data_IF_404326006614
#
_entry.id   IF_404326006614
#
_cell.length_a   1.000
_cell.length_b   1.000
_cell.length_c   1.000
_cell.angle_alpha   90.00
_cell.angle_beta   90.00
_cell.angle_gamma   90.00
#
_symmetry.space_group_name_H-M   'P 1'
#
loop_
_entity.id
_entity.type
_entity.pdbx_description
1 polymer ?
#
# COMPACT_ATOMS: atom_id res chain seq x y z
N UNK A 1 4.67 7.74 -0.92
CA UNK A 1 3.63 8.70 -0.81
C UNK A 1 4.44 9.66 -0.16
N UNK A 2 4.38 11.30 -0.36
CA UNK A 2 4.47 12.13 1.03
C UNK A 2 3.60 13.61 0.57
N UNK A 3 3.65 14.40 1.41
CA UNK A 3 3.33 15.52 1.15
C UNK A 3 4.65 16.29 2.05
N UNK A 4 4.49 17.71 1.84
CA UNK A 4 5.33 18.88 2.37
C UNK A 4 5.54 18.53 3.62
N UNK A 5 7.05 18.83 3.64
CA UNK A 5 7.53 18.77 5.00
C UNK A 5 7.09 19.29 6.12
N UNK A 6 6.45 19.24 7.41
CA UNK A 6 5.57 19.90 8.59
C UNK A 6 4.56 20.34 8.02
N UNK A 7 3.73 19.55 7.04
CA UNK A 7 2.35 19.26 7.05
C UNK A 7 1.85 17.83 7.14
N UNK A 8 0.73 17.29 7.74
CA UNK A 8 0.50 16.17 8.43
C UNK A 8 -0.96 15.88 7.47
N UNK A 9 -1.24 14.84 6.93
CA UNK A 9 -2.84 14.34 6.42
C UNK A 9 -2.86 13.18 7.21
N UNK A 10 -4.35 12.69 7.30
CA UNK A 10 -5.03 11.09 7.69
C UNK A 10 -5.03 10.55 6.30
N UNK A 11 -4.47 9.14 6.69
CA UNK A 11 -4.59 8.32 5.09
C UNK A 11 -5.57 7.56 5.94
N UNK A 12 -6.75 7.70 5.23
CA UNK A 12 -8.81 7.10 5.35
C UNK A 12 -8.15 5.69 4.47
N UNK A 13 -8.23 5.48 3.20
CA UNK A 13 -7.90 4.52 2.87
C UNK A 13 -7.03 4.54 1.49
N UNK A 14 -7.25 3.33 0.71
CA UNK A 14 -6.37 3.01 -0.38
C UNK A 14 -6.02 1.82 -0.94
N UNK A 15 -6.92 1.92 -2.57
CA UNK A 15 -7.13 0.53 -3.30
C UNK A 15 -6.10 -0.10 -3.53
N UNK A 16 -5.68 -1.46 -3.42
CA UNK A 16 -3.96 -2.32 -3.55
C UNK A 16 -4.38 -3.50 -4.21
N UNK A 17 -3.75 -3.71 -5.35
CA UNK A 17 -3.99 -4.87 -6.07
C UNK A 17 -2.44 -5.34 -6.46
N UNK A 18 -2.05 -6.69 -6.61
CA UNK A 18 -1.02 -7.71 -7.04
C UNK A 18 -0.76 -7.66 -8.76
N UNK A 19 0.19 -6.88 -9.13
CA UNK A 19 0.28 -7.10 -10.71
C UNK A 19 0.17 -8.39 -11.16
N UNK A 20 1.49 -9.50 -10.78
CA UNK A 20 1.49 -10.83 -11.32
C UNK A 20 1.89 -11.88 -10.31
N UNK A 21 1.68 -11.79 -8.77
CA UNK A 21 1.70 -12.69 -7.95
C UNK A 21 0.92 -12.52 -7.32
N UNK A 22 -0.34 -13.50 -6.48
CA UNK A 22 -0.97 -14.16 -5.67
C UNK A 22 -0.40 -13.98 -4.23
N UNK A 23 -1.16 -14.03 -3.24
CA UNK A 23 -0.18 -14.06 -2.26
C UNK A 23 0.98 -13.08 -2.23
N UNK A 24 0.97 -12.17 -3.01
CA UNK A 24 1.93 -11.04 -2.21
C UNK A 24 1.95 -10.38 -1.36
N UNK A 25 2.79 -10.31 -0.23
CA UNK A 25 2.91 -9.60 0.78
C UNK A 25 3.50 -8.08 0.83
N UNK A 26 2.59 -7.71 1.45
CA UNK A 26 2.99 -5.73 1.01
C UNK A 26 3.07 -5.13 2.83
N UNK A 27 4.11 -4.68 3.02
CA UNK A 27 4.42 -3.73 4.24
C UNK A 27 3.75 -2.44 3.88
N UNK A 28 2.68 -2.27 4.35
CA UNK A 28 2.72 -0.33 4.50
C UNK A 28 3.08 0.30 5.91
N UNK A 29 3.71 1.14 5.68
CA UNK A 29 4.08 1.82 7.07
C UNK A 29 3.59 3.71 6.60
N UNK A 30 3.07 4.29 7.34
CA UNK A 30 2.84 5.68 8.12
C UNK A 30 3.80 6.21 8.77
N UNK A 31 4.43 6.91 8.00
CA UNK A 31 5.68 7.98 9.22
C UNK A 31 5.13 9.14 9.33
N UNK A 32 6.06 9.53 10.55
CA UNK A 32 5.61 11.13 10.98
C UNK A 32 7.10 11.12 11.62
N UNK A 33 7.65 12.68 10.53
CA UNK A 33 8.95 13.15 10.96
C UNK A 33 10.09 11.84 11.07
N UNK A 34 9.64 11.25 9.75
CA UNK A 34 10.97 10.29 9.26
C UNK A 34 10.75 8.65 10.60
N UNK A 35 9.91 9.08 11.32
CA UNK A 35 9.28 7.63 12.31
C UNK A 35 8.46 7.05 12.13
N UNK A 36 8.89 5.81 11.85
CA UNK A 36 6.88 4.80 11.69
C UNK A 36 6.42 4.86 12.84
N UNK A 37 5.09 5.43 12.62
CA UNK A 37 3.77 5.32 13.48
C UNK A 37 3.13 4.30 13.61
N UNK A 38 2.62 3.90 12.22
CA UNK A 38 1.68 2.90 11.45
C UNK A 38 2.15 1.98 10.67
N UNK A 39 2.24 0.59 11.11
CA UNK A 39 2.43 -0.48 10.45
C UNK A 39 1.29 -1.41 10.15
N UNK A 40 0.90 -2.01 8.82
CA UNK A 40 0.19 -3.08 8.59
C UNK A 40 0.79 -4.08 7.60
N UNK A 41 0.62 -5.24 7.57
CA UNK A 41 1.19 -6.20 6.07
C UNK A 41 -0.43 -6.54 6.02
N UNK A 42 -0.03 -6.69 4.96
CA UNK A 42 -1.02 -7.42 3.72
C UNK A 42 -1.00 -8.50 2.58
N UNK A 43 -1.42 -9.23 2.77
CA UNK A 43 -1.47 -10.51 0.77
C UNK A 43 -1.76 -9.60 0.21
N UNK A 44 -1.83 -9.20 -1.37
CA UNK A 44 -2.26 -9.16 -2.74
C UNK A 44 -2.69 -10.49 -3.32
N UNK A 45 -3.75 -10.43 -4.20
CA UNK A 45 -3.86 -11.06 -4.66
C UNK A 45 -4.15 -10.56 -6.20
N UNK A 46 -3.66 -10.67 -7.19
CA UNK A 46 -3.69 -10.87 -8.64
C UNK A 46 -5.26 -10.42 -8.93
N UNK A 47 -5.63 -9.48 -9.70
CA UNK A 47 -6.98 -8.94 -10.32
C UNK A 47 -8.20 -9.28 -8.97
N UNK A 48 -7.56 -8.51 -7.69
CA UNK A 48 -9.04 -9.02 -7.01
C UNK A 48 -9.36 -7.61 -7.21
N UNK A 49 -11.06 -7.83 -7.20
CA UNK A 49 -12.11 -6.70 -7.18
C UNK A 49 -11.52 -5.71 -5.89
N UNK A 50 -11.42 -4.74 -6.03
CA UNK A 50 -11.35 -3.48 -5.15
C UNK A 50 -11.13 -3.94 -3.52
N UNK A 51 -9.32 -4.28 -3.44
CA UNK A 51 -9.42 -4.64 -2.23
C UNK A 51 -8.90 -2.80 -1.57
N UNK A 52 -9.95 -2.24 -1.57
CA UNK A 52 -10.11 -1.28 -0.64
C UNK A 52 -9.24 -1.24 1.01
N UNK A 53 -8.15 -0.74 1.14
CA UNK A 53 -8.19 -1.11 2.72
C UNK A 53 -8.10 0.36 3.44
N UNK A 54 -9.02 0.32 4.09
CA UNK A 54 -9.07 1.47 5.30
C UNK A 54 -8.47 1.01 6.63
N UNK A 55 -7.90 2.55 6.92
CA UNK A 55 -6.38 2.44 8.15
C UNK A 55 -7.11 3.56 9.07
N UNK A 56 -7.67 4.77 8.28
CA UNK A 56 -7.47 6.05 8.90
C UNK A 56 -6.57 6.41 10.08
N UNK A 57 -5.53 6.54 9.50
CA UNK A 57 -4.10 6.69 9.70
C UNK A 57 -3.57 8.14 9.68
N UNK A 58 -4.12 8.97 11.13
CA UNK A 58 -3.77 10.65 11.49
C UNK A 58 -2.23 10.76 11.80
N UNK A 59 -2.03 11.85 11.27
CA UNK A 59 -1.05 12.33 11.78
C UNK A 59 0.40 12.15 10.84
N UNK A 60 0.66 12.09 9.84
CA UNK A 60 1.34 11.23 9.18
C UNK A 60 1.97 11.64 7.88
N UNK A 61 3.18 12.18 7.63
CA UNK A 61 3.68 13.08 6.47
C UNK A 61 3.90 12.25 5.34
N UNK A 62 4.14 10.80 5.05
CA UNK A 62 4.81 9.62 4.35
C UNK A 62 4.39 8.33 4.19
N UNK A 63 3.71 7.85 3.49
CA UNK A 63 3.63 6.32 3.37
C UNK A 63 4.46 5.75 2.40
N UNK A 64 5.13 4.80 2.79
CA UNK A 64 6.50 3.92 2.02
C UNK A 64 4.97 1.89 1.49
N UNK A 65 5.58 1.73 1.06
CA UNK A 65 5.37 0.07 0.87
C UNK A 65 7.14 -0.64 0.38
N UNK A 66 6.75 -2.35 1.10
CA UNK A 66 7.62 -2.67 0.53
C UNK A 66 7.18 -4.07 0.26
N UNK A 67 7.46 -4.87 -0.47
CA UNK A 67 6.65 -6.00 -1.58
C UNK A 67 7.73 -6.81 -1.29
N UNK A 68 6.97 -8.46 -1.31
CA UNK A 68 7.94 -9.08 -1.40
C UNK A 68 7.18 -10.78 -1.52
N UNK A 69 8.18 -12.25 -1.76
CA UNK A 69 7.28 -13.23 -1.86
C UNK A 69 6.39 -13.65 -3.45
N UNK A 70 5.20 -14.26 -3.06
CA UNK A 70 3.99 -14.47 -3.78
C UNK A 70 4.16 -15.51 -4.76
N UNK A 71 2.98 -16.29 -5.22
CA UNK A 71 3.32 -17.15 -6.31
C UNK A 71 2.57 -16.53 -7.81
N UNK A 72 3.58 -16.60 -8.70
CA UNK A 72 3.15 -16.42 -9.78
C UNK A 72 2.07 -16.54 -10.52
N UNK A 73 0.92 -16.13 -11.16
CA UNK A 73 -0.65 -16.15 -11.53
C UNK A 73 -0.23 -16.95 -13.16
N UNK A 74 0.01 -18.28 -13.56
CA UNK A 74 -0.06 -18.70 -14.52
C UNK A 74 -0.51 -17.94 -15.79
N UNK A 75 -1.58 -17.02 -15.83
CA UNK A 75 -1.75 -16.60 -17.02
C UNK A 75 -1.33 -15.35 -17.22
N UNK A 76 -0.88 -14.44 -16.66
CA UNK A 76 -0.37 -13.11 -16.75
C UNK A 76 1.59 -13.46 -17.44
N UNK A 77 1.66 -12.62 -18.97
CA UNK A 77 3.12 -13.10 -18.92
C UNK A 77 3.77 -11.59 -18.55
N UNK A 78 4.25 -11.45 -16.85
CA UNK A 78 4.59 -10.63 -16.31
C UNK A 78 5.13 -11.07 -14.76
N UNK A 79 6.43 -10.04 -14.48
CA UNK A 79 7.00 -11.09 -13.23
C UNK A 79 7.61 -9.68 -11.95
N UNK A 80 7.90 -9.95 -11.32
CA UNK A 80 8.40 -9.33 -10.12
C UNK A 80 7.38 -9.60 -8.91
N UNK A 81 7.52 -8.41 -7.87
CA UNK A 81 6.97 -8.45 -6.61
C UNK A 81 6.19 -6.26 -6.47
N UNK A 82 5.42 -5.94 -8.38
CA UNK A 82 5.09 -5.38 -8.24
C UNK A 82 3.46 -5.58 -7.72
N UNK A 83 2.80 -3.96 -7.26
CA UNK A 83 1.69 -3.92 -7.13
C UNK A 83 1.28 -2.81 -7.71
N UNK A 84 -0.18 -2.33 -7.62
CA UNK A 84 -0.75 -1.19 -8.43
C UNK A 84 -1.56 -0.62 -6.81
N UNK A 85 -1.73 0.90 -6.78
CA UNK A 85 -2.81 1.21 -5.90
C UNK A 85 -3.38 2.35 -6.38
N UNK A 86 -4.36 2.97 -6.58
CA UNK A 86 -5.38 3.70 -6.84
C UNK A 86 -6.57 3.99 -6.05
N UNK A 87 -7.26 5.24 -5.84
CA UNK A 87 -8.30 5.80 -4.78
C UNK A 87 -7.77 6.07 -3.61
N UNK A 88 -6.62 6.87 -3.50
CA UNK A 88 -6.46 7.03 -2.22
C UNK A 88 -6.77 8.21 -1.89
N UNK A 89 -7.93 8.18 -0.88
CA UNK A 89 -8.24 9.00 -0.01
C UNK A 89 -7.86 9.77 1.05
N UNK A 90 -7.52 10.77 1.27
CA UNK A 90 -6.72 12.06 2.24
C UNK A 90 -7.57 12.89 3.26
N UNK A 91 -7.34 13.19 4.51
CA UNK A 91 -7.72 14.48 5.24
C UNK A 91 -6.57 15.35 5.09
N UNK A 92 -6.24 16.66 5.16
CA UNK A 92 -5.78 17.63 5.45
C UNK A 92 -6.03 18.81 6.16
#
# INVERSE_FOLDING_TARGET
>A
MSVRVGQYFQLNSISLCAAWRNNLTVTIKGIRANIPVYQTVINLQVASKNILYTVKWAGIDKVTFDSVGGIEYPNLNGGGTQFVFDDIDITI
#
